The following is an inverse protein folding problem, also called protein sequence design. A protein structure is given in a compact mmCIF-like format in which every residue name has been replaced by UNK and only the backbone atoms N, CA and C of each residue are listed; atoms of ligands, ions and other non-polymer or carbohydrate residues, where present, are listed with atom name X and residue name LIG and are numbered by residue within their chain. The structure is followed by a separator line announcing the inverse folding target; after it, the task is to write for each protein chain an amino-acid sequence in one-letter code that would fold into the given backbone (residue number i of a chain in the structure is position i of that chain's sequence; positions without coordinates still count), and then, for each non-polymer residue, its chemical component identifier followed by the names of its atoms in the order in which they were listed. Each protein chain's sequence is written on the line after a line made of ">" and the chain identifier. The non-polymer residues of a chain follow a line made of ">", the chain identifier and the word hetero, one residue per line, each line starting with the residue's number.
data_IF_484658174503
#
_entry.id   IF_484658174503
#
_cell.length_a   1.000
_cell.length_b   1.000
_cell.length_c   1.000
_cell.angle_alpha   90.00
_cell.angle_beta   90.00
_cell.angle_gamma   90.00
#
_symmetry.space_group_name_H-M   'P 1'
#
loop_
_entity.id
_entity.type
_entity.pdbx_description
1 polymer ?
#
# COMPACT_ATOMS: atom_id res chain seq x y z
N UNK A 1 -51.29 -64.83 -61.78
CA UNK A 1 -50.18 -63.37 -61.93
C UNK A 1 -50.79 -62.09 -61.39
N UNK A 2 -49.97 -62.35 -59.99
CA UNK A 2 -50.36 -61.19 -58.96
C UNK A 2 -49.24 -60.49 -58.38
N UNK A 3 -49.57 -59.32 -58.61
CA UNK A 3 -48.72 -58.64 -58.10
C UNK A 3 -48.94 -57.74 -57.00
N UNK A 4 -48.01 -58.04 -55.93
CA UNK A 4 -47.77 -57.88 -54.75
C UNK A 4 -47.47 -56.53 -54.47
N UNK A 5 -47.90 -55.48 -54.14
CA UNK A 5 -47.85 -54.26 -53.51
C UNK A 5 -47.46 -53.90 -52.38
N UNK A 6 -45.89 -53.36 -52.21
CA UNK A 6 -45.27 -53.32 -50.84
C UNK A 6 -45.66 -51.94 -50.77
N UNK A 7 -46.08 -51.56 -49.49
CA UNK A 7 -46.23 -50.75 -48.92
C UNK A 7 -45.09 -49.87 -48.11
N UNK A 8 -43.97 -49.16 -48.05
CA UNK A 8 -43.38 -48.84 -46.65
C UNK A 8 -43.64 -48.20 -46.00
N UNK A 9 -43.41 -48.75 -44.71
CA UNK A 9 -43.49 -48.41 -43.19
C UNK A 9 -43.21 -46.76 -43.26
N UNK A 10 -43.63 -45.74 -43.00
CA UNK A 10 -42.71 -44.54 -42.69
C UNK A 10 -42.64 -44.53 -40.93
N UNK A 11 -41.36 -44.61 -40.87
CA UNK A 11 -40.71 -44.35 -39.04
C UNK A 11 -40.71 -43.13 -38.91
N UNK A 12 -41.56 -42.93 -37.83
CA UNK A 12 -41.76 -41.36 -36.97
C UNK A 12 -40.32 -41.15 -36.39
N UNK A 13 -39.39 -40.85 -36.35
CA UNK A 13 -38.72 -40.61 -35.21
C UNK A 13 -39.44 -38.74 -34.70
N UNK A 14 -39.57 -39.10 -33.30
CA UNK A 14 -39.94 -38.46 -32.36
C UNK A 14 -38.45 -37.61 -32.11
N UNK A 15 -38.43 -36.04 -32.50
CA UNK A 15 -37.24 -35.78 -32.07
C UNK A 15 -37.87 -34.96 -30.52
N UNK A 16 -37.43 -35.69 -29.40
CA UNK A 16 -37.68 -34.74 -28.28
C UNK A 16 -36.55 -33.96 -27.57
N UNK A 17 -36.82 -32.45 -27.94
CA UNK A 17 -36.23 -31.65 -27.12
C UNK A 17 -36.30 -31.15 -26.00
N UNK A 18 -34.89 -31.65 -26.01
CA UNK A 18 -34.44 -31.66 -24.07
C UNK A 18 -33.94 -29.92 -24.23
N UNK A 19 -34.86 -29.19 -23.69
CA UNK A 19 -34.73 -27.61 -23.32
C UNK A 19 -33.94 -27.68 -21.74
N UNK A 20 -32.58 -27.75 -22.06
CA UNK A 20 -31.72 -27.43 -21.02
C UNK A 20 -31.83 -25.93 -20.72
N UNK A 21 -32.34 -26.03 -19.40
CA UNK A 21 -32.59 -24.69 -18.78
C UNK A 21 -31.39 -24.28 -18.08
N UNK A 22 -30.83 -23.34 -18.41
CA UNK A 22 -29.46 -22.96 -18.03
C UNK A 22 -29.57 -21.76 -16.74
N UNK A 23 -30.26 -22.28 -15.78
CA UNK A 23 -29.64 -21.44 -14.26
C UNK A 23 -28.73 -20.60 -14.51
N UNK A 24 -28.57 -19.38 -14.79
CA UNK A 24 -27.40 -18.39 -14.47
C UNK A 24 -27.93 -17.89 -12.67
N UNK A 25 -26.88 -18.90 -11.91
CA UNK A 25 -26.77 -18.59 -10.60
C UNK A 25 -26.06 -17.56 -10.51
N UNK A 26 -26.72 -15.83 -10.61
CA UNK A 26 -26.35 -14.65 -9.90
C UNK A 26 -25.50 -14.59 -8.73
N UNK A 27 -24.00 -15.37 -8.48
CA UNK A 27 -23.40 -15.18 -7.37
C UNK A 27 -23.45 -13.63 -6.98
N UNK A 28 -24.07 -13.07 -5.85
CA UNK A 28 -24.20 -11.53 -5.50
C UNK A 28 -22.21 -11.36 -4.94
N UNK A 29 -22.15 -10.19 -5.90
CA UNK A 29 -20.12 -10.30 -5.91
C UNK A 29 -20.51 -9.06 -4.94
N UNK A 30 -20.51 -9.14 -3.55
CA UNK A 30 -20.04 -8.42 -2.35
C UNK A 30 -19.18 -7.67 -2.85
N UNK A 31 -19.64 -6.29 -3.22
CA UNK A 31 -18.58 -5.61 -3.78
C UNK A 31 -17.73 -4.93 -1.85
N UNK A 32 -17.13 -5.88 -1.54
CA UNK A 32 -16.10 -5.48 0.25
C UNK A 32 -15.43 -4.10 -0.06
N UNK A 33 -16.14 -3.27 0.63
CA UNK A 33 -15.30 -1.88 0.73
C UNK A 33 -14.12 -2.06 0.32
N UNK A 34 -13.36 -1.68 -0.24
CA UNK A 34 -11.62 -1.45 -0.19
C UNK A 34 -11.39 -0.66 0.73
N UNK A 35 -10.78 -1.03 1.73
CA UNK A 35 -9.76 -0.31 2.47
C UNK A 35 -8.87 0.90 1.44
N UNK A 36 -8.86 1.60 1.61
CA UNK A 36 -8.26 3.22 0.74
C UNK A 36 -7.73 3.95 1.69
N UNK A 37 -6.25 4.55 1.48
CA UNK A 37 -6.22 5.60 1.61
C UNK A 37 -6.34 6.65 1.21
N UNK A 38 -6.34 8.25 1.86
CA UNK A 38 -7.00 9.19 1.26
C UNK A 38 -5.75 10.25 1.07
N UNK A 39 -6.01 11.23 0.79
CA UNK A 39 -5.10 12.38 0.37
C UNK A 39 -5.19 13.22 1.79
N UNK A 40 -4.68 14.28 2.52
CA UNK A 40 -4.61 15.35 2.91
C UNK A 40 -6.25 16.23 3.53
N UNK A 41 -6.49 15.99 2.09
CA UNK A 41 -8.06 16.96 1.91
C UNK A 41 -9.43 15.82 2.08
N UNK A 42 -8.82 14.55 2.35
CA UNK A 42 -9.82 13.68 2.58
C UNK A 42 -10.43 12.62 1.34
N UNK A 43 -9.87 12.81 -0.05
CA UNK A 43 -10.07 12.20 -1.25
C UNK A 43 -9.61 10.95 -1.00
N UNK A 44 -10.34 10.10 -2.23
CA UNK A 44 -9.14 8.75 -2.13
C UNK A 44 -7.80 8.94 -2.77
N UNK A 45 -6.84 8.28 -2.14
CA UNK A 45 -5.50 8.27 -3.19
C UNK A 45 -5.57 6.87 -3.14
N UNK A 46 -4.50 7.01 -4.50
CA UNK A 46 -3.76 5.90 -4.99
C UNK A 46 -2.34 6.27 -5.20
N UNK A 47 -1.72 6.35 -3.92
CA UNK A 47 -0.07 6.59 -4.22
C UNK A 47 0.17 5.61 -5.31
N UNK A 48 0.43 4.16 -5.97
CA UNK A 48 0.78 3.61 -6.04
C UNK A 48 0.67 3.89 -7.91
N UNK A 49 -0.42 4.44 -8.35
CA UNK A 49 -1.12 4.78 -9.48
C UNK A 49 -0.07 6.54 -9.52
N UNK A 50 -0.18 7.13 -8.55
CA UNK A 50 0.69 8.61 -8.97
C UNK A 50 2.14 8.09 -9.07
N UNK A 51 2.60 7.33 -8.23
CA UNK A 51 4.29 6.87 -8.50
C UNK A 51 4.53 6.59 -10.19
N UNK A 52 3.80 6.39 -10.50
CA UNK A 52 3.63 6.41 -12.66
C UNK A 52 5.15 5.80 -12.86
N UNK A 53 5.02 4.72 -12.41
CA UNK A 53 6.23 3.34 -13.00
C UNK A 53 7.34 3.68 -12.15
N UNK A 54 7.53 4.61 -10.97
CA UNK A 54 8.94 4.79 -10.01
C UNK A 54 8.35 3.91 -8.83
N UNK A 55 9.34 3.91 -8.58
CA UNK A 55 9.48 3.28 -6.98
C UNK A 55 8.50 4.15 -6.06
N UNK A 56 7.49 3.61 -4.58
CA UNK A 56 6.94 4.44 -4.13
C UNK A 56 7.66 4.30 -2.29
N UNK A 57 7.82 5.56 -1.81
CA UNK A 57 8.20 5.40 -0.55
C UNK A 57 7.14 5.76 0.32
N UNK A 58 6.68 5.13 1.33
CA UNK A 58 5.83 5.84 2.50
C UNK A 58 7.08 6.13 3.87
N UNK A 59 6.45 7.04 4.47
CA UNK A 59 7.11 6.67 5.35
C UNK A 59 5.67 7.19 6.51
N UNK A 60 5.27 6.62 7.58
CA UNK A 60 4.70 6.16 8.67
C UNK A 60 4.85 7.26 9.84
N UNK A 61 4.19 8.08 10.01
CA UNK A 61 4.08 9.22 11.75
C UNK A 61 2.98 9.21 12.06
N UNK A 62 3.15 9.75 13.48
CA UNK A 62 2.04 10.42 14.25
C UNK A 62 2.42 11.63 14.27
N UNK A 63 1.26 12.60 14.48
CA UNK A 63 1.63 14.21 14.87
C UNK A 63 2.23 13.79 16.25
N UNK A 64 1.76 13.21 17.41
CA UNK A 64 2.08 12.93 18.48
C UNK A 64 3.44 12.21 18.96
N UNK A 65 4.06 11.83 18.05
CA UNK A 65 5.45 10.93 18.25
C UNK A 65 6.27 11.96 18.17
N UNK A 66 6.99 12.25 19.24
CA UNK A 66 8.22 13.05 19.41
C UNK A 66 9.32 12.43 18.20
N UNK A 67 9.59 11.03 18.83
CA UNK A 67 10.66 10.28 17.59
C UNK A 67 10.46 10.99 16.12
N UNK A 68 9.17 10.16 15.75
CA UNK A 68 9.08 10.95 14.37
C UNK A 68 9.06 12.25 13.78
N UNK A 69 8.64 13.09 14.70
CA UNK A 69 8.82 14.59 15.10
C UNK A 69 10.49 14.68 14.53
N UNK A 70 11.27 14.27 15.04
CA UNK A 70 12.61 14.76 15.02
C UNK A 70 12.70 14.29 13.87
N UNK A 71 12.82 13.18 13.70
CA UNK A 71 13.20 12.55 12.05
C UNK A 71 12.52 13.49 10.72
N UNK A 72 11.78 14.62 11.20
CA UNK A 72 11.17 15.35 10.02
C UNK A 72 12.46 15.67 9.29
N UNK A 73 13.26 16.70 9.77
CA UNK A 73 14.43 17.02 8.73
C UNK A 73 15.31 16.20 7.79
N UNK A 74 15.34 15.24 8.13
CA UNK A 74 15.96 13.77 7.53
C UNK A 74 15.26 12.89 6.45
N UNK A 75 13.84 13.33 6.90
CA UNK A 75 12.89 12.90 6.02
C UNK A 75 12.83 13.55 4.59
N UNK A 76 12.80 15.26 5.16
CA UNK A 76 12.81 15.97 4.15
C UNK A 76 14.10 15.80 3.13
N UNK A 77 15.19 15.82 3.74
CA UNK A 77 16.27 15.58 3.19
C UNK A 77 16.28 14.65 1.96
N UNK A 78 16.17 13.42 2.67
CA UNK A 78 15.79 11.98 2.06
C UNK A 78 14.89 12.09 0.66
N UNK A 79 13.70 12.50 0.63
CA UNK A 79 12.64 13.13 -0.27
C UNK A 79 13.01 13.49 -1.42
N UNK A 80 13.99 14.88 -0.92
CA UNK A 80 14.60 16.20 -1.88
C UNK A 80 15.98 15.72 -2.69
N UNK A 81 16.52 14.61 -2.32
CA UNK A 81 17.29 13.67 -2.71
C UNK A 81 16.73 12.83 -3.87
N UNK A 82 15.69 12.27 -3.72
CA UNK A 82 15.13 11.53 -4.80
C UNK A 82 14.08 11.71 -5.50
N UNK A 83 13.81 12.99 -5.59
CA UNK A 83 12.87 13.91 -5.91
C UNK A 83 13.17 13.49 -7.48
N UNK A 84 11.41 13.09 -8.08
CA UNK A 84 11.67 12.94 -9.58
C UNK A 84 11.83 11.70 -9.97
N UNK A 85 12.52 10.85 -9.02
CA UNK A 85 13.45 9.39 -9.30
C UNK A 85 11.99 8.30 -8.52
N UNK A 86 11.85 8.60 -7.33
CA UNK A 86 10.65 7.76 -6.53
C UNK A 86 9.56 9.21 -6.37
N UNK A 87 8.35 8.04 -5.84
CA UNK A 87 7.52 8.75 -4.96
C UNK A 87 7.42 8.79 -3.65
N UNK A 88 7.19 10.01 -3.42
CA UNK A 88 7.31 10.10 -1.58
C UNK A 88 5.74 10.12 -0.58
N UNK A 89 5.65 9.93 0.17
CA UNK A 89 4.40 10.33 0.85
C UNK A 89 4.60 10.14 2.33
N UNK A 90 4.12 11.16 3.19
CA UNK A 90 3.92 10.74 4.50
C UNK A 90 2.28 10.38 5.47
N UNK A 91 2.56 8.94 5.22
CA UNK A 91 1.32 8.26 5.94
C UNK A 91 1.16 8.78 7.54
N UNK A 92 -0.03 9.39 7.20
CA UNK A 92 -0.55 10.11 9.05
C UNK A 92 -1.72 8.79 9.50
N UNK A 93 -1.44 8.30 10.33
CA UNK A 93 -2.03 6.98 10.96
C UNK A 93 -2.87 7.48 11.93
N UNK A 94 -4.50 6.43 12.13
CA UNK A 94 -5.52 6.63 13.19
C UNK A 94 -6.31 7.05 12.67
N UNK A 95 -7.65 7.71 13.50
CA UNK A 95 -9.12 7.94 12.85
C UNK A 95 -8.61 9.29 13.92
N UNK A 96 -8.03 9.83 14.53
CA UNK A 96 -7.37 10.97 15.01
C UNK A 96 -6.76 11.86 13.94
N UNK A 97 -6.06 11.58 13.34
CA UNK A 97 -5.11 12.21 12.63
C UNK A 97 -6.19 13.02 11.21
N UNK A 98 -6.86 14.07 11.41
CA UNK A 98 -7.46 14.81 11.32
C UNK A 98 -6.77 16.14 10.13
N UNK A 99 -7.54 16.45 8.97
CA UNK A 99 -6.62 17.15 7.41
C UNK A 99 -6.21 18.26 8.26
N UNK A 100 -7.10 18.84 9.47
CA UNK A 100 -6.49 20.62 10.21
C UNK A 100 -5.22 19.77 11.46
N UNK A 101 -5.27 19.09 11.73
CA UNK A 101 -4.07 18.57 12.55
C UNK A 101 -2.66 18.44 11.99
N UNK A 102 -3.05 17.59 10.81
CA UNK A 102 -1.82 16.83 9.61
C UNK A 102 -1.38 18.53 9.04
N UNK A 103 -1.99 19.45 8.83
CA UNK A 103 -1.65 20.69 8.21
C UNK A 103 -1.29 21.58 8.95
N UNK A 104 -1.25 21.51 10.20
CA UNK A 104 -0.58 21.94 11.26
C UNK A 104 0.75 21.56 11.66
N UNK A 105 0.50 19.79 11.77
CA UNK A 105 1.97 19.26 11.89
C UNK A 105 2.67 19.98 10.98
N UNK A 106 2.24 19.31 9.41
CA UNK A 106 2.88 19.60 8.35
C UNK A 106 4.01 21.05 8.19
N UNK A 107 3.26 22.16 8.61
CA UNK A 107 3.70 22.97 8.87
C UNK A 107 4.55 23.93 9.86
N UNK A 108 4.32 22.77 11.10
CA UNK A 108 5.39 23.02 12.28
C UNK A 108 6.45 22.73 12.41
N UNK A 109 6.38 21.35 11.21
CA UNK A 109 7.51 20.56 11.20
C UNK A 109 8.61 20.90 9.80
N UNK A 110 8.04 21.90 9.07
CA UNK A 110 8.26 22.59 7.48
C UNK A 110 8.04 20.97 6.65
N UNK A 111 7.14 20.28 6.49
CA UNK A 111 6.83 19.38 5.90
C UNK A 111 6.55 19.92 4.34
N UNK A 112 7.61 19.12 3.41
CA UNK A 112 7.37 19.57 1.87
C UNK A 112 6.49 18.13 1.30
N UNK A 113 6.01 17.48 1.79
CA UNK A 113 5.89 16.04 1.12
C UNK A 113 4.01 15.82 0.90
N UNK A 114 3.55 15.22 0.22
CA UNK A 114 2.12 15.16 0.14
C UNK A 114 2.09 14.54 1.27
N UNK A 115 0.70 14.47 2.03
CA UNK A 115 0.02 13.58 3.45
C UNK A 115 -1.01 12.64 2.59
N UNK A 116 -0.54 11.53 3.47
CA UNK A 116 -1.62 10.46 3.11
C UNK A 116 -2.43 10.18 4.67
N UNK A 117 -3.77 9.87 4.53
CA UNK A 117 -4.03 9.49 5.76
C UNK A 117 -4.59 8.08 5.55
N UNK A 118 -4.54 7.13 6.70
CA UNK A 118 -4.57 6.13 6.81
C UNK A 118 -5.17 5.07 7.72
N UNK A 119 -6.41 5.78 7.59
CA UNK A 119 -7.59 5.67 9.21
C UNK A 119 -8.02 4.32 9.49
N UNK A 120 -8.08 3.37 8.14
CA UNK A 120 -7.96 1.94 8.38
C UNK A 120 -7.04 1.09 8.22
N UNK A 121 -5.64 1.61 7.86
CA UNK A 121 -4.33 0.88 8.23
C UNK A 121 -3.87 0.07 6.87
N UNK A 122 -4.86 0.17 5.86
CA UNK A 122 -4.71 -0.34 4.48
C UNK A 122 -3.40 -0.44 4.04
N UNK A 123 -2.44 0.84 3.89
CA UNK A 123 -1.42 0.89 3.80
C UNK A 123 -0.03 0.24 4.77
N UNK A 124 -0.84 0.63 6.19
CA UNK A 124 0.39 -0.32 7.48
C UNK A 124 0.08 -1.43 7.12
N UNK A 125 -0.86 -2.27 6.67
CA UNK A 125 -1.43 -3.76 6.55
C UNK A 125 -0.57 -4.40 5.44
N UNK A 126 -0.48 -3.66 4.24
CA UNK A 126 0.34 -3.65 3.07
C UNK A 126 1.85 -3.58 3.18
N UNK A 127 2.46 -2.70 4.20
CA UNK A 127 3.84 -1.98 4.28
C UNK A 127 4.44 -2.65 5.40
N UNK A 128 3.50 -3.49 6.13
CA UNK A 128 3.94 -4.40 7.19
C UNK A 128 4.70 -3.71 8.37
N UNK A 129 4.31 -2.39 8.17
CA UNK A 129 4.89 -1.85 9.74
C UNK A 129 4.11 -2.13 10.89
N UNK A 130 4.64 -1.60 11.93
CA UNK A 130 4.37 -1.79 13.21
C UNK A 130 4.17 -0.41 14.54
N UNK A 131 5.63 0.14 14.27
CA UNK A 131 6.18 1.47 14.84
C UNK A 131 6.29 2.67 13.84
N UNK A 132 6.02 3.56 14.63
CA UNK A 132 6.11 5.29 14.06
C UNK A 132 7.23 5.97 15.00
N UNK A 133 8.48 6.28 13.64
CA UNK A 133 8.64 6.70 12.28
C UNK A 133 8.78 5.00 11.86
N UNK A 134 8.82 4.45 10.68
CA UNK A 134 9.16 3.13 10.01
C UNK A 134 8.52 3.90 8.48
N UNK A 135 9.47 3.41 7.67
CA UNK A 135 9.26 3.58 6.22
C UNK A 135 8.91 2.17 5.53
N UNK A 136 8.39 2.19 4.54
CA UNK A 136 8.37 0.92 3.63
C UNK A 136 8.82 1.36 2.17
N UNK A 137 9.45 0.60 0.83
CA UNK A 137 9.96 0.92 -0.23
C UNK A 137 9.66 -0.19 -1.34
N UNK A 138 8.27 -0.15 -1.91
CA UNK A 138 8.14 -0.63 -2.79
C UNK A 138 8.59 -0.58 -4.54
N UNK A 139 8.98 -1.74 -5.40
CA UNK A 139 9.34 -1.24 -6.05
C UNK A 139 8.29 -0.95 -7.53
N UNK A 140 8.55 -0.55 -8.43
CA UNK A 140 7.68 -0.20 -9.70
C UNK A 140 6.72 -1.34 -10.01
N UNK A 141 6.47 -2.35 -9.97
CA UNK A 141 5.90 -3.14 -9.38
C UNK A 141 4.88 -3.35 -8.37
N UNK A 142 4.72 -2.31 -7.40
CA UNK A 142 4.20 -2.30 -6.01
C UNK A 142 4.34 -3.65 -5.47
N UNK A 143 5.68 -4.13 -5.62
CA UNK A 143 6.38 -5.07 -4.47
C UNK A 143 7.17 -4.48 -3.31
N UNK A 144 6.67 -4.85 -2.04
CA UNK A 144 7.31 -4.48 -1.04
C UNK A 144 8.82 -4.83 -1.29
N UNK A 145 9.72 -4.06 -0.82
CA UNK A 145 11.35 -4.87 -1.16
C UNK A 145 11.74 -4.20 0.13
N UNK A 146 11.19 -3.12 0.88
CA UNK A 146 12.08 -3.26 2.60
C UNK A 146 10.56 -2.48 3.16
N UNK A 147 10.65 -2.61 4.57
CA UNK A 147 10.16 -1.93 5.79
C UNK A 147 10.78 -1.90 6.83
N UNK A 148 10.73 -0.60 7.59
CA UNK A 148 11.23 -1.13 8.88
C UNK A 148 12.04 0.54 9.32
N UNK A 149 12.76 0.68 10.09
CA UNK A 149 13.74 1.91 10.45
C UNK A 149 14.34 3.00 9.53
N UNK A 150 14.10 4.20 9.21
CA UNK A 150 14.93 4.94 8.79
C UNK A 150 15.96 4.91 8.41
N UNK A 151 16.77 4.97 9.87
CA UNK A 151 18.23 4.87 10.02
C UNK A 151 18.34 3.97 11.54
N UNK A 152 19.91 3.71 12.07
CA UNK A 152 20.06 3.65 13.36
C UNK A 152 20.10 4.64 14.66
N UNK A 153 19.79 5.84 14.19
CA UNK A 153 20.03 6.87 14.88
C UNK A 153 19.35 6.43 16.52
N UNK A 154 17.88 5.82 16.78
CA UNK A 154 17.61 5.49 17.86
C UNK A 154 18.29 4.07 18.02
N UNK A 155 18.45 3.90 19.38
CA UNK A 155 18.92 2.85 20.29
C UNK A 155 17.50 2.42 20.56
N UNK A 156 17.05 2.91 21.32
CA UNK A 156 15.50 2.73 22.28
C UNK A 156 15.14 3.90 22.32
N UNK A 157 13.79 3.79 23.39
CA UNK A 157 13.38 5.13 23.45
C UNK A 157 13.97 5.72 24.58
N UNK A 158 14.30 6.94 24.36
CA UNK A 158 15.44 7.82 25.50
C UNK A 158 16.48 7.96 25.10
N UNK A 159 17.29 6.56 24.34
CA UNK A 159 18.72 7.14 23.65
C UNK A 159 18.99 6.86 22.34
N UNK A 160 19.69 7.68 21.77
CA UNK A 160 20.27 8.46 20.44
C UNK A 160 21.32 8.51 20.36
N UNK A 161 22.21 8.03 19.07
CA UNK A 161 23.81 8.27 18.63
C UNK A 161 24.09 9.29 18.64
N UNK A 162 25.01 9.72 18.24
CA UNK A 162 25.42 11.20 18.14
C UNK A 162 25.13 11.43 16.55
N UNK A 163 25.41 10.47 16.03
CA UNK A 163 24.83 10.20 14.39
C UNK A 163 24.70 9.04 13.90
N UNK A 164 23.18 8.06 13.18
CA UNK A 164 23.60 7.24 12.43
C UNK A 164 24.72 7.04 11.86
N UNK A 165 24.98 5.17 11.83
CA UNK A 165 26.03 4.84 11.53
C UNK A 165 25.59 3.62 10.20
N UNK A 166 24.20 3.71 9.82
CA UNK A 166 23.35 2.95 8.77
C UNK A 166 22.33 3.82 8.73
N UNK A 167 21.74 3.82 7.02
CA UNK A 167 21.04 4.55 6.21
C UNK A 167 19.91 3.60 5.71
N UNK A 168 19.32 2.85 6.36
CA UNK A 168 18.24 1.50 5.85
C UNK A 168 17.22 2.09 4.91
N UNK A 169 16.54 3.01 4.71
CA UNK A 169 15.60 3.67 3.82
C UNK A 169 16.18 4.72 2.83
N UNK A 170 17.54 5.14 2.92
CA UNK A 170 18.54 5.43 1.83
C UNK A 170 18.88 4.56 0.99
N UNK A 171 19.35 3.33 1.83
CA UNK A 171 20.01 1.99 0.96
C UNK A 171 18.81 1.50 0.37
N UNK A 172 17.50 1.12 0.96
CA UNK A 172 16.24 0.66 0.13
C UNK A 172 16.02 1.33 -0.71
N UNK A 173 15.92 2.61 -1.18
CA UNK A 173 15.40 3.19 -1.99
C UNK A 173 16.59 3.05 -3.06
N UNK A 174 17.45 3.15 -2.84
CA UNK A 174 19.15 3.09 -3.80
C UNK A 174 18.65 1.39 -4.28
N UNK A 175 18.80 0.51 -3.86
CA UNK A 175 18.09 -0.54 -4.44
C UNK A 175 16.74 -1.05 -4.97
N UNK A 176 16.33 -0.06 -4.92
CA UNK A 176 14.51 -0.01 -5.21
C UNK A 176 14.88 0.66 -6.88
N UNK A 177 15.66 1.70 -7.29
CA UNK A 177 16.17 2.23 -8.50
C UNK A 177 17.09 1.50 -9.07
N UNK A 178 17.89 0.46 -8.55
CA UNK A 178 19.01 0.13 -9.20
C UNK A 178 18.86 -1.32 -9.31
N UNK A 179 17.95 -1.94 -8.60
CA UNK A 179 17.20 -3.37 -8.52
C UNK A 179 18.51 -4.30 -7.74
N UNK A 180 19.28 -3.80 -6.85
CA UNK A 180 19.97 -4.18 -6.22
C UNK A 180 19.04 -5.08 -4.76
N UNK A 181 19.83 -5.89 -4.22
CA UNK A 181 19.41 -6.31 -2.85
C UNK A 181 19.11 -5.23 -2.14
N UNK A 182 17.92 -5.33 -1.40
CA UNK A 182 17.46 -4.18 -0.38
C UNK A 182 18.61 -4.50 0.81
N UNK A 183 18.66 -3.42 1.67
CA UNK A 183 19.02 -4.21 3.51
C UNK A 183 17.92 -5.10 3.90
N UNK A 184 18.01 -5.70 4.96
CA UNK A 184 17.42 -6.73 5.84
C UNK A 184 16.14 -5.38 6.53
N UNK A 185 14.99 -5.85 6.80
CA UNK A 185 14.12 -5.26 7.81
C UNK A 185 14.69 -5.07 9.18
N UNK A 186 14.31 -4.46 9.62
CA UNK A 186 15.20 -3.56 11.18
C UNK A 186 14.36 -2.53 11.75
N UNK A 187 13.55 -3.38 12.94
CA UNK A 187 12.31 -2.55 13.76
C UNK A 187 12.57 -1.33 14.22
N UNK A 188 11.78 -0.22 13.40
CA UNK A 188 12.07 0.87 13.95
C UNK A 188 12.19 1.67 15.95
N UNK A 189 12.55 2.44 16.39
CA UNK A 189 12.97 2.84 17.50
C UNK A 189 11.03 4.21 17.53
N UNK A 190 10.21 4.21 18.48
CA UNK A 190 8.89 4.94 18.36
C UNK A 190 8.06 4.35 19.20
N UNK A 191 6.72 4.98 18.92
CA UNK A 191 5.36 4.58 18.83
C UNK A 191 4.34 3.36 18.43
N UNK A 192 4.37 2.28 18.92
CA UNK A 192 3.20 1.24 18.54
C UNK A 192 2.31 1.63 17.62
N UNK A 193 2.19 1.11 16.87
CA UNK A 193 0.71 1.22 15.95
C UNK A 193 0.11 0.48 16.68
N UNK A 194 -0.99 0.91 17.13
CA UNK A 194 -2.19 0.50 17.89
C UNK A 194 -3.18 -0.17 16.69
N UNK A 195 -3.69 -1.43 16.84
CA UNK A 195 -4.53 -1.68 15.88
C UNK A 195 -3.92 -2.69 14.33
N UNK A 196 -2.57 -2.61 14.21
CA UNK A 196 -1.86 -3.09 13.30
C UNK A 196 -2.06 -4.68 12.75
N UNK A 197 -3.36 -5.36 13.99
CA UNK A 197 -2.89 -6.78 13.59
C UNK A 197 -3.74 -6.78 12.05
#
# INVERSE_FOLDING_TARGET
>A
MQLSRFIPRRLYVSFSLLTAGVVLLAFPFALAAQKTALHGDGTPANPFQEAAGKPAVFVFVRTDCPISNRYAPLIQQISARYRGKAGFWLVYLGKTASAEKIRQHESEYGYKLPALRDPQHALVAQAQVQITPEAAVFDAHHRLLYHGRIDNWYEDLGHSRPAATTHELDDAIQAALTGKVPPPSAPGVGCYIADAK
#
